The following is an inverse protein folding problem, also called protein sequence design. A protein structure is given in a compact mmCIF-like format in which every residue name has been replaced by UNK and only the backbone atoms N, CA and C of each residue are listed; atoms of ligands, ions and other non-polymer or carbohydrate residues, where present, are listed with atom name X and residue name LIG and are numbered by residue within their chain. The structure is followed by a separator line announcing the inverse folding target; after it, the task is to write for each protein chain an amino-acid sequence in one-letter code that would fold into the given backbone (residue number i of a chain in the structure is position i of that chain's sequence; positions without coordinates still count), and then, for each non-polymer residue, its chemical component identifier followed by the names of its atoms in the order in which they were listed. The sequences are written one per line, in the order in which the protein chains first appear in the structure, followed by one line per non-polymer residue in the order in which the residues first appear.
data_IF_337550373971
#
_entry.id   IF_337550373971
#
_cell.length_a   1.000
_cell.length_b   1.000
_cell.length_c   1.000
_cell.angle_alpha   90.00
_cell.angle_beta   90.00
_cell.angle_gamma   90.00
#
_symmetry.space_group_name_H-M   'P 1'
#
loop_
_entity.id
_entity.type
_entity.pdbx_description
1 polymer ?
#
# COMPACT_ATOMS: atom_id res chain seq x y z
N UNK A 1 -14.65 5.11 -25.27
CA UNK A 1 -13.65 4.30 -24.51
C UNK A 1 -14.07 3.84 -22.84
N UNK A 2 -14.15 2.52 -22.71
CA UNK A 2 -14.73 2.18 -21.99
C UNK A 2 -13.85 1.83 -20.12
N UNK A 3 -14.20 3.30 -19.10
CA UNK A 3 -13.93 3.28 -17.79
C UNK A 3 -13.06 2.00 -17.63
N UNK A 4 -13.87 1.01 -17.21
CA UNK A 4 -13.80 -0.25 -16.52
C UNK A 4 -12.54 -0.93 -16.70
N UNK A 5 -12.54 -0.84 -18.61
CA UNK A 5 -11.52 -1.16 -19.11
C UNK A 5 -10.14 -0.89 -19.06
N UNK A 6 -10.13 0.10 -18.83
CA UNK A 6 -9.03 1.20 -18.81
C UNK A 6 -8.40 0.89 -17.35
N UNK A 7 -9.72 0.49 -16.40
CA UNK A 7 -8.91 0.60 -14.82
C UNK A 7 -8.83 -0.74 -14.72
N UNK A 8 -8.63 -1.74 -15.58
CA UNK A 8 -7.98 -3.20 -15.23
C UNK A 8 -7.00 -3.06 -16.01
N UNK A 9 -6.25 -2.40 -17.23
CA UNK A 9 -5.32 -2.32 -17.75
C UNK A 9 -4.27 -1.61 -16.88
N UNK A 10 -5.10 -0.19 -15.85
CA UNK A 10 -4.02 0.35 -15.21
C UNK A 10 -4.06 -0.28 -13.92
N UNK A 11 -4.24 -1.09 -13.27
CA UNK A 11 -4.42 -2.36 -11.86
C UNK A 11 -2.95 -2.98 -12.93
N UNK A 12 -3.37 -4.01 -13.29
CA UNK A 12 -2.23 -4.84 -14.26
C UNK A 12 -0.98 -4.12 -14.04
N UNK A 13 -0.75 -2.85 -14.94
CA UNK A 13 0.92 -1.92 -15.20
C UNK A 13 1.13 -1.46 -13.93
N UNK A 14 0.35 -1.33 -12.95
CA UNK A 14 0.79 -0.65 -11.20
C UNK A 14 1.68 -2.27 -10.40
N UNK A 15 0.82 -3.27 -10.77
CA UNK A 15 0.96 -4.76 -10.04
C UNK A 15 2.43 -4.82 -10.94
N UNK A 16 2.66 -4.75 -11.73
CA UNK A 16 3.80 -5.10 -12.75
C UNK A 16 4.85 -4.34 -12.21
N UNK A 17 4.52 -3.03 -11.70
CA UNK A 17 5.71 -2.40 -11.98
C UNK A 17 5.91 -2.19 -10.17
N UNK A 18 5.15 -2.58 -9.23
CA UNK A 18 5.42 -2.87 -7.53
C UNK A 18 6.39 -4.04 -7.58
N UNK A 19 5.64 -5.31 -8.68
CA UNK A 19 6.46 -6.65 -8.65
C UNK A 19 7.96 -6.36 -8.99
N UNK A 20 8.26 -5.35 -9.62
CA UNK A 20 9.79 -5.09 -10.39
C UNK A 20 10.48 -4.50 -9.13
N UNK A 21 9.79 -3.61 -8.73
CA UNK A 21 10.59 -3.23 -7.44
C UNK A 21 10.70 -3.80 -6.53
N UNK A 22 9.79 -4.64 -5.76
CA UNK A 22 10.09 -5.70 -4.88
C UNK A 22 11.30 -6.91 -5.03
N UNK A 23 11.68 -6.88 -6.39
CA UNK A 23 12.40 -7.58 -6.76
C UNK A 23 13.65 -7.25 -6.62
N UNK A 24 14.02 -5.96 -7.14
CA UNK A 24 15.14 -4.78 -7.42
C UNK A 24 15.58 -4.77 -5.90
N UNK A 25 14.68 -4.34 -4.65
CA UNK A 25 15.01 -4.08 -3.50
C UNK A 25 14.83 -5.25 -2.52
N UNK A 26 15.34 -6.48 -2.97
CA UNK A 26 14.81 -8.08 -2.17
C UNK A 26 14.34 -7.82 -0.59
N UNK A 27 12.93 -7.04 -1.00
CA UNK A 27 12.43 -6.87 -0.07
C UNK A 27 11.44 -7.99 0.68
N UNK A 28 11.62 -8.78 1.51
CA UNK A 28 10.67 -9.80 1.91
C UNK A 28 9.44 -9.15 2.92
N UNK A 29 8.17 -8.09 2.00
CA UNK A 29 7.17 -8.00 2.34
C UNK A 29 6.09 -8.19 1.51
N UNK A 30 4.68 -8.02 2.21
CA UNK A 30 4.07 -8.58 1.28
C UNK A 30 3.58 -7.29 -0.06
N UNK A 31 3.36 -7.61 -1.27
CA UNK A 31 2.90 -6.63 -2.46
C UNK A 31 2.08 -5.97 -2.07
N UNK A 32 0.90 -6.08 -0.96
CA UNK A 32 -0.11 -4.75 -0.95
C UNK A 32 0.42 -4.10 0.47
N UNK A 33 1.44 -3.98 1.05
CA UNK A 33 2.23 -3.22 1.84
C UNK A 33 2.99 -2.39 1.25
N UNK A 34 4.00 -2.82 -0.08
CA UNK A 34 4.76 -2.03 -0.77
C UNK A 34 3.91 -1.66 -2.01
N UNK A 35 3.39 -1.81 -2.19
CA UNK A 35 1.80 -0.52 -2.92
C UNK A 35 1.28 0.58 -1.85
N UNK A 36 1.26 0.40 -0.65
CA UNK A 36 0.43 1.39 -0.10
C UNK A 36 1.62 2.26 0.37
N UNK A 37 3.27 1.94 1.08
CA UNK A 37 4.01 2.59 1.07
C UNK A 37 4.65 3.22 -0.50
N UNK A 38 4.36 2.91 -1.84
CA UNK A 38 4.70 3.47 -2.75
C UNK A 38 3.80 4.30 -2.89
N UNK A 39 2.56 4.29 -3.04
CA UNK A 39 1.73 5.01 -3.06
C UNK A 39 1.41 6.36 -2.16
N UNK A 40 2.14 6.13 -0.92
CA UNK A 40 2.30 7.27 0.69
C UNK A 40 4.07 8.02 -0.07
N UNK A 41 4.76 7.13 -0.87
CA UNK A 41 6.34 7.55 -0.95
C UNK A 41 5.81 8.88 -2.42
N UNK A 42 4.99 8.42 -2.78
CA UNK A 42 4.51 9.24 -4.18
C UNK A 42 4.16 10.85 -4.03
N UNK A 43 3.68 10.93 -2.77
CA UNK A 43 3.56 12.18 -2.22
C UNK A 43 4.80 13.05 -1.49
N UNK A 44 5.44 11.47 -1.30
CA UNK A 44 6.46 12.47 -0.69
C UNK A 44 8.11 12.29 -1.23
N UNK A 45 9.23 13.20 -0.75
CA UNK A 45 10.18 13.79 -1.12
C UNK A 45 10.95 12.49 -0.94
N UNK A 46 11.19 11.57 -0.19
CA UNK A 46 11.61 10.99 0.80
C UNK A 46 12.63 9.79 -0.41
N UNK A 47 13.70 9.31 -0.60
CA UNK A 47 13.79 7.97 -1.96
C UNK A 47 13.21 7.26 -1.37
N UNK A 48 12.99 6.50 -2.65
CA UNK A 48 12.04 5.21 -2.67
C UNK A 48 12.64 3.97 -1.74
N UNK A 49 13.68 3.99 -1.90
CA UNK A 49 15.02 3.00 -1.68
C UNK A 49 14.49 2.61 -0.05
N UNK A 50 15.21 3.93 0.56
CA UNK A 50 15.17 4.52 2.10
C UNK A 50 13.83 4.16 2.93
N UNK A 51 12.87 4.43 2.31
CA UNK A 51 11.27 4.61 2.30
C UNK A 51 10.88 2.98 2.33
N UNK A 52 11.15 2.34 1.60
CA UNK A 52 11.16 0.40 1.57
C UNK A 52 11.87 0.20 2.40
N UNK A 53 13.09 0.46 2.94
CA UNK A 53 13.44 -0.10 4.00
C UNK A 53 13.30 0.04 5.76
N UNK A 54 12.72 1.51 5.90
CA UNK A 54 12.45 2.18 7.10
C UNK A 54 11.38 2.12 7.32
N UNK A 55 10.50 2.45 6.48
CA UNK A 55 8.86 2.41 6.53
C UNK A 55 8.74 0.81 7.55
N UNK A 56 8.30 1.66 8.84
CA UNK A 56 7.49 0.78 9.42
C UNK A 56 6.04 1.10 9.04
N UNK A 57 5.58 0.35 8.03
CA UNK A 57 3.98 0.69 7.76
C UNK A 57 3.65 -0.10 8.68
N UNK A 58 3.60 0.59 10.14
CA UNK A 58 2.07 -0.34 11.12
C UNK A 58 1.13 0.34 10.17
N UNK A 59 0.18 -0.86 9.47
CA UNK A 59 -1.24 -1.07 9.01
C UNK A 59 -1.91 -0.65 9.91
N UNK A 60 -2.35 0.66 10.12
CA UNK A 60 -3.24 1.71 11.22
C UNK A 60 -4.36 0.61 11.51
N UNK A 61 -4.36 -0.70 11.44
CA UNK A 61 -5.33 -1.76 12.29
C UNK A 61 -4.98 -1.40 13.86
N UNK A 62 -5.10 -0.38 14.36
CA UNK A 62 -5.24 0.28 15.84
C UNK A 62 -6.46 0.91 15.07
N UNK A 63 -7.84 -0.23 14.55
CA UNK A 63 -8.99 0.28 15.54
C UNK A 63 -8.96 0.01 16.76
N UNK A 64 -8.86 0.58 17.73
CA UNK A 64 -8.86 0.98 19.16
C UNK A 64 -10.28 1.24 19.04
N UNK A 65 -11.24 0.32 19.05
CA UNK A 65 -12.36 1.01 18.61
C UNK A 65 -12.97 0.52 20.32
N UNK A 66 -12.80 1.81 20.63
CA UNK A 66 -13.81 2.25 21.94
C UNK A 66 -15.24 2.67 21.67
N UNK A 67 -15.69 1.90 20.81
CA UNK A 67 -16.93 1.50 20.68
C UNK A 67 -18.08 1.48 21.80
N UNK A 68 -18.17 2.09 22.26
CA UNK A 68 -19.59 2.26 23.27
C UNK A 68 -20.21 1.10 23.45
N UNK A 69 -20.27 -0.32 23.49
CA UNK A 69 -21.31 -1.53 23.64
C UNK A 69 -22.91 -0.48 24.39
N UNK A 70 -23.69 -0.05 23.35
CA UNK A 70 -24.68 0.21 23.40
C UNK A 70 -25.59 -1.27 23.54
N UNK A 71 -25.90 -1.25 25.50
CA UNK A 71 -26.77 -2.10 26.09
C UNK A 71 -28.04 -1.88 25.82
N UNK A 72 -28.51 -2.36 25.23
CA UNK A 72 -30.39 -2.55 25.20
C UNK A 72 -30.78 -2.93 26.67
N UNK A 73 -31.58 -2.15 27.23
CA UNK A 73 -32.48 -2.77 28.58
C UNK A 73 -33.47 -2.53 27.51
#
# INVERSE_FOLDING_TARGET
MNAVKTQVYCAVITYCLVAIVTYKLKVNRPIYEILQILSFSLLDKTPVREILTYCDYKNVKELNYKQLKISWD
#
